data_IF_049047668633
#
_entry.id   IF_049047668633
#
_cell.length_a   1.000
_cell.length_b   1.000
_cell.length_c   1.000
_cell.angle_alpha   90.00
_cell.angle_beta   90.00
_cell.angle_gamma   90.00
#
_symmetry.space_group_name_H-M   'P 1'
#
loop_
_entity.id
_entity.type
_entity.pdbx_description
1 polymer ?
#
# COMPACT_ATOMS: atom_id res chain seq x y z
N UNK A 1 52.93 15.28 28.05
CA UNK A 1 53.82 15.48 27.31
C UNK A 1 53.70 16.72 27.44
N UNK A 2 54.76 17.78 28.43
CA UNK A 2 54.12 19.35 28.08
C UNK A 2 55.49 19.78 27.67
N UNK A 3 55.38 20.68 26.00
CA UNK A 3 55.97 21.55 26.10
C UNK A 3 56.46 22.84 26.85
N UNK A 4 57.78 22.53 27.37
CA UNK A 4 58.29 23.99 28.01
C UNK A 4 58.92 24.79 26.70
N UNK A 5 58.51 25.83 26.36
CA UNK A 5 59.00 26.84 25.04
C UNK A 5 59.21 28.03 26.27
N UNK A 6 60.83 27.88 26.97
CA UNK A 6 61.53 29.25 27.20
C UNK A 6 61.67 29.58 26.03
N UNK A 7 61.57 30.97 25.39
CA UNK A 7 62.02 31.87 24.46
C UNK A 7 61.63 33.08 24.91
N UNK A 8 62.21 33.86 25.31
CA UNK A 8 62.31 35.15 25.52
C UNK A 8 62.96 36.15 24.44
N UNK A 9 61.78 36.31 23.24
CA UNK A 9 61.62 37.18 21.93
C UNK A 9 60.69 38.35 21.85
N UNK A 10 60.90 39.42 22.47
CA UNK A 10 60.25 40.42 22.64
C UNK A 10 59.90 41.40 21.47
N UNK A 11 58.39 41.39 20.85
CA UNK A 11 58.66 42.68 19.57
C UNK A 11 57.53 41.74 18.52
N UNK A 12 58.05 40.65 17.84
CA UNK A 12 57.23 40.29 16.93
C UNK A 12 56.14 38.72 16.81
N UNK A 13 56.91 38.22 18.18
CA UNK A 13 56.18 36.71 18.03
C UNK A 13 54.91 36.88 18.43
N UNK A 14 54.58 38.09 18.87
CA UNK A 14 52.78 37.94 19.60
C UNK A 14 51.68 37.65 18.56
N UNK A 15 52.35 39.05 17.34
CA UNK A 15 51.30 38.89 16.02
C UNK A 15 51.33 37.33 15.40
N UNK A 16 52.18 36.75 14.94
CA UNK A 16 52.29 35.29 14.45
C UNK A 16 50.97 34.47 15.10
N UNK A 17 51.53 34.08 16.42
CA UNK A 17 50.64 33.37 17.38
C UNK A 17 48.93 33.46 17.78
N UNK A 18 48.76 34.79 17.67
CA UNK A 18 46.80 35.68 17.30
C UNK A 18 46.61 34.90 16.15
N UNK A 19 47.52 35.25 14.78
CA UNK A 19 46.82 34.94 13.82
C UNK A 19 47.20 33.10 13.32
N UNK A 20 47.62 32.64 13.71
CA UNK A 20 47.35 31.41 13.88
C UNK A 20 45.86 30.77 14.50
N UNK A 21 45.99 31.25 15.65
CA UNK A 21 44.55 30.76 16.56
C UNK A 21 43.35 31.05 15.93
N UNK A 22 43.60 32.63 15.37
CA UNK A 22 42.47 32.63 14.28
C UNK A 22 42.35 31.84 13.84
N UNK A 23 43.67 31.57 12.81
CA UNK A 23 42.90 30.54 11.38
C UNK A 23 42.54 29.17 11.83
N UNK A 24 43.00 29.10 13.02
CA UNK A 24 42.42 27.51 13.61
C UNK A 24 41.34 27.38 14.35
N UNK A 25 40.45 28.98 14.69
CA UNK A 25 38.96 28.60 14.84
C UNK A 25 38.65 29.38 13.61
N UNK A 26 38.93 29.83 13.00
CA UNK A 26 37.94 30.27 11.37
C UNK A 26 38.17 28.66 10.53
N UNK A 27 39.04 28.01 10.79
CA UNK A 27 38.83 26.56 10.28
C UNK A 27 37.93 26.06 10.79
N UNK A 28 37.80 25.78 12.06
CA UNK A 28 36.88 25.27 13.61
C UNK A 28 35.97 25.37 13.02
N UNK A 29 35.66 26.55 12.78
CA UNK A 29 34.35 27.23 12.60
C UNK A 29 33.37 27.06 11.38
N UNK A 30 34.21 26.70 10.15
CA UNK A 30 34.08 26.78 8.83
C UNK A 30 33.45 25.07 8.78
N UNK A 31 34.31 24.68 9.66
CA UNK A 31 34.01 22.78 9.80
C UNK A 31 32.70 22.51 10.62
N UNK A 32 32.38 23.06 11.66
CA UNK A 32 31.25 22.65 12.23
C UNK A 32 30.35 23.22 11.25
N UNK A 33 30.26 24.46 10.74
CA UNK A 33 29.15 24.85 9.77
C UNK A 33 29.14 23.96 8.99
N UNK A 34 30.04 23.17 7.98
CA UNK A 34 29.62 22.43 6.78
C UNK A 34 29.28 21.02 7.58
N UNK A 35 29.63 20.53 8.70
CA UNK A 35 28.75 19.29 9.78
C UNK A 35 27.27 19.88 9.76
N UNK A 36 27.07 21.27 10.26
CA UNK A 36 25.40 21.53 10.70
C UNK A 36 24.87 21.28 9.68
N UNK A 37 25.46 22.16 8.29
CA UNK A 37 24.73 21.57 6.80
C UNK A 37 24.62 20.60 6.62
N UNK A 38 25.39 19.70 6.63
CA UNK A 38 25.36 18.08 6.26
C UNK A 38 24.20 17.74 6.96
N UNK A 39 24.21 17.76 8.53
CA UNK A 39 22.69 17.35 9.41
C UNK A 39 21.70 17.84 8.65
N UNK A 40 21.67 19.08 8.37
CA UNK A 40 20.38 19.80 7.72
C UNK A 40 19.97 19.50 6.90
N UNK A 41 20.90 18.46 5.94
CA UNK A 41 20.56 17.99 4.90
C UNK A 41 19.52 16.85 4.91
N UNK A 42 19.75 16.05 5.97
CA UNK A 42 19.04 15.05 6.45
C UNK A 42 19.62 13.93 5.94
N UNK A 43 20.75 13.46 5.43
CA UNK A 43 21.35 12.71 4.53
C UNK A 43 20.73 10.85 5.18
N UNK A 44 20.13 10.21 4.05
CA UNK A 44 19.98 8.84 4.11
C UNK A 44 21.07 7.72 3.55
N UNK A 45 20.90 6.82 4.57
CA UNK A 45 21.53 5.21 3.30
C UNK A 45 20.60 4.42 3.33
N UNK A 46 20.43 3.62 2.59
CA UNK A 46 19.68 2.69 2.63
C UNK A 46 20.02 0.93 2.17
N UNK A 47 19.49 0.21 2.95
CA UNK A 47 20.40 -0.97 3.25
C UNK A 47 18.52 -2.07 2.66
N UNK A 48 19.21 -2.94 1.49
CA UNK A 48 18.01 -4.18 1.55
C UNK A 48 18.01 -5.09 1.79
N UNK A 49 17.53 -5.97 2.40
CA UNK A 49 17.11 -7.31 2.80
C UNK A 49 16.12 -7.79 2.71
N UNK A 50 16.30 -8.83 2.71
CA UNK A 50 15.18 -10.17 2.14
C UNK A 50 14.18 -10.84 3.60
N UNK A 51 12.90 -10.75 3.63
CA UNK A 51 12.03 -11.45 4.29
C UNK A 51 11.97 -13.28 3.95
N UNK A 52 12.21 -14.12 4.60
CA UNK A 52 12.53 -15.15 4.04
C UNK A 52 10.81 -15.75 4.25
N UNK A 53 10.73 -16.56 2.90
CA UNK A 53 9.18 -16.93 2.56
C UNK A 53 7.78 -17.15 3.89
N UNK A 54 8.89 -17.56 4.77
CA UNK A 54 7.47 -18.23 6.40
C UNK A 54 7.41 -17.15 7.05
N UNK A 55 8.05 -16.04 6.76
CA UNK A 55 7.47 -14.78 7.44
C UNK A 55 6.53 -14.20 6.46
N UNK A 56 6.29 -13.95 5.41
CA UNK A 56 6.05 -13.48 4.67
C UNK A 56 4.42 -13.57 4.17
N UNK A 57 3.40 -12.58 4.38
CA UNK A 57 1.91 -12.51 4.04
C UNK A 57 1.67 -12.86 3.10
N UNK A 58 0.59 -13.78 2.56
CA UNK A 58 -0.17 -14.16 1.62
C UNK A 58 -1.17 -12.76 0.91
N UNK A 59 -0.71 -11.99 0.03
CA UNK A 59 -1.44 -10.88 -0.60
C UNK A 59 -3.24 -11.47 -0.56
N UNK A 60 -4.05 -10.18 -0.04
CA UNK A 60 -5.25 -10.19 -0.37
C UNK A 60 -5.84 -10.15 -1.47
N UNK A 61 -6.87 -10.79 -2.31
CA UNK A 61 -7.60 -10.94 -3.56
C UNK A 61 -8.29 -10.70 -3.67
N UNK A 62 -8.91 -9.37 -4.97
CA UNK A 62 -10.17 -8.95 -5.07
C UNK A 62 -10.63 -9.41 -6.32
N UNK A 63 -11.85 -9.71 -6.48
CA UNK A 63 -12.50 -10.53 -7.64
C UNK A 63 -13.44 -8.91 -7.93
N UNK A 64 -13.51 -8.85 -9.31
CA UNK A 64 -15.06 -8.18 -9.25
C UNK A 64 -15.54 -8.35 -10.87
N UNK A 65 -17.04 -8.44 -10.27
CA UNK A 65 -17.74 -8.87 -11.84
C UNK A 65 -17.64 -7.61 -12.67
N UNK A 66 -17.42 -7.66 -13.89
CA UNK A 66 -17.13 -6.60 -15.30
C UNK A 66 -18.65 -7.01 -15.40
N UNK A 67 -19.79 -6.09 -15.15
CA UNK A 67 -20.96 -6.15 -16.06
C UNK A 67 -20.86 -5.77 -17.66
N UNK A 68 -21.27 -6.35 -18.57
CA UNK A 68 -21.57 -6.02 -19.61
C UNK A 68 -22.07 -5.21 -19.92
N UNK A 69 -22.00 -4.05 -20.40
CA UNK A 69 -23.01 -2.80 -20.86
C UNK A 69 -24.16 -3.41 -21.80
N UNK A 70 -25.04 -3.50 -20.69
CA UNK A 70 -27.01 -4.09 -21.09
C UNK A 70 -28.11 -3.54 -20.58
N UNK A 71 -27.72 -4.40 -19.43
CA UNK A 71 -29.26 -4.06 -18.23
C UNK A 71 -29.81 -3.03 -18.40
N UNK A 72 -30.28 -2.24 -19.01
CA UNK A 72 -31.78 -0.82 -18.84
C UNK A 72 -31.85 -1.94 -17.81
N UNK A 73 -31.53 -0.66 -16.52
CA UNK A 73 -32.01 -1.00 -15.08
C UNK A 73 -33.83 -0.16 -14.85
N UNK A 74 -34.54 -1.21 -15.29
CA UNK A 74 -35.99 -1.13 -14.82
C UNK A 74 -35.75 -0.57 -13.39
N UNK A 75 -36.33 0.76 -13.65
CA UNK A 75 -36.34 2.29 -12.38
C UNK A 75 -37.67 1.02 -11.69
N UNK A 76 -37.20 0.41 -10.52
CA UNK A 76 -38.59 0.61 -9.70
C UNK A 76 -38.30 2.05 -8.70
N UNK A 77 -39.04 2.76 -8.67
CA UNK A 77 -39.26 3.54 -7.71
C UNK A 77 -39.21 3.65 -6.50
N UNK A 78 -38.22 4.11 -5.32
CA UNK A 78 -38.24 4.43 -3.90
C UNK A 78 -37.01 3.34 -3.55
N UNK A 79 -36.74 2.57 -4.22
CA UNK A 79 -35.52 1.55 -3.93
C UNK A 79 -34.14 1.73 -3.81
N UNK A 80 -33.18 2.16 -2.94
CA UNK A 80 -31.54 2.83 -2.83
C UNK A 80 -30.87 1.86 -3.89
N UNK A 81 -30.23 2.82 -5.06
CA UNK A 81 -29.50 1.91 -5.96
C UNK A 81 -28.35 0.96 -5.53
N UNK A 82 -27.60 1.42 -4.61
CA UNK A 82 -26.80 -0.04 -4.02
C UNK A 82 -27.42 -0.92 -3.65
N UNK A 83 -28.41 -0.84 -3.19
CA UNK A 83 -29.16 -2.09 -2.30
C UNK A 83 -29.69 -2.59 -3.54
N UNK A 84 -30.21 -2.09 -4.66
CA UNK A 84 -30.81 -2.95 -5.73
C UNK A 84 -30.01 -3.55 -6.43
N UNK A 85 -28.66 -2.77 -6.70
CA UNK A 85 -27.29 -3.19 -7.41
C UNK A 85 -26.92 -4.71 -6.94
N UNK A 86 -27.41 -4.75 -4.95
CA UNK A 86 -26.37 -6.06 -4.70
C UNK A 86 -27.49 -7.04 -3.91
N UNK A 87 -28.93 -6.42 -4.20
CA UNK A 87 -29.69 -7.75 -4.52
C UNK A 87 -29.64 -8.33 -5.71
N UNK A 88 -29.24 -7.65 -6.70
CA UNK A 88 -28.93 -8.07 -8.38
C UNK A 88 -27.61 -8.94 -8.38
N UNK A 89 -26.70 -8.56 -7.18
CA UNK A 89 -25.65 -8.93 -7.46
C UNK A 89 -25.18 -10.70 -6.73
N UNK A 90 -24.62 -11.18 -8.00
CA UNK A 90 -24.15 -12.55 -7.75
C UNK A 90 -24.03 -12.89 -6.70
N UNK A 91 -24.40 -13.90 -5.93
CA UNK A 91 -23.75 -14.53 -4.41
C UNK A 91 -22.70 -15.00 -4.69
N UNK A 92 -21.46 -14.93 -3.83
CA UNK A 92 -19.93 -15.07 -3.87
C UNK A 92 -19.83 -16.43 -4.34
N UNK A 93 -20.71 -17.61 -3.82
CA UNK A 93 -20.72 -18.89 -4.14
C UNK A 93 -20.85 -19.26 -5.38
N UNK A 94 -21.56 -18.01 -6.49
CA UNK A 94 -21.92 -18.45 -7.84
C UNK A 94 -20.67 -17.34 -8.43
N UNK A 95 -19.49 -17.29 -8.02
CA UNK A 95 -18.45 -16.31 -8.45
C UNK A 95 -17.07 -16.68 -7.97
N UNK A 96 -17.04 -17.54 -7.06
CA UNK A 96 -15.98 -18.50 -6.54
C UNK A 96 -16.07 -19.71 -6.05
N UNK A 97 -16.40 -20.61 -7.17
CA UNK A 97 -16.73 -21.99 -7.25
C UNK A 97 -15.96 -22.38 -6.03
N UNK A 98 -14.80 -22.48 -5.73
CA UNK A 98 -13.69 -23.58 -5.43
C UNK A 98 -12.46 -22.56 -4.56
N UNK A 99 -12.01 -22.47 -2.92
CA UNK A 99 -10.84 -21.52 -2.91
C UNK A 99 -10.17 -22.72 -2.34
N UNK A 100 -9.11 -23.20 -1.89
CA UNK A 100 -7.99 -24.30 -1.50
C UNK A 100 -6.86 -23.86 -0.64
N UNK A 101 -6.11 -24.09 -0.34
CA UNK A 101 -6.92 -24.76 1.15
C UNK A 101 -7.66 -24.04 1.58
N UNK A 102 -9.16 -24.58 2.04
CA UNK A 102 -9.76 -24.11 3.04
C UNK A 102 -10.49 -22.97 3.00
N UNK A 103 -10.51 -21.88 2.06
CA UNK A 103 -11.40 -20.43 1.75
C UNK A 103 -12.17 -21.16 1.26
N UNK A 104 -12.87 -21.87 0.85
CA UNK A 104 -14.57 -21.97 0.28
C UNK A 104 -15.13 -21.23 1.33
N UNK A 105 -16.20 -20.06 0.78
CA UNK A 105 -16.86 -19.31 1.94
C UNK A 105 -18.34 -20.40 1.89
N UNK A 106 -18.88 -20.80 3.34
CA UNK A 106 -19.92 -21.92 3.24
C UNK A 106 -21.52 -20.69 3.22
N UNK A 107 -21.73 -19.79 3.82
CA UNK A 107 -22.61 -18.98 3.92
C UNK A 107 -22.63 -17.61 2.63
N UNK A 108 -23.89 -17.29 2.67
CA UNK A 108 -23.90 -16.18 1.67
C UNK A 108 -23.70 -14.55 2.58
N UNK A 109 -23.23 -13.50 2.15
CA UNK A 109 -22.79 -12.47 2.80
C UNK A 109 -24.09 -11.59 2.98
N UNK A 110 -23.90 -10.88 4.48
CA UNK A 110 -25.24 -9.98 4.03
C UNK A 110 -24.91 -8.65 3.34
N UNK A 111 -25.93 -7.78 3.26
CA UNK A 111 -25.51 -6.55 2.88
C UNK A 111 -25.82 -4.82 3.83
N UNK A 112 -25.08 -3.84 4.18
CA UNK A 112 -24.01 -3.52 3.50
C UNK A 112 -22.56 -4.05 4.14
N UNK A 113 -21.52 -4.45 3.31
CA UNK A 113 -20.19 -4.57 3.71
C UNK A 113 -20.29 -6.15 4.29
N UNK A 114 -20.78 -6.82 3.92
CA UNK A 114 -20.68 -8.00 5.39
C UNK A 114 -18.89 -9.01 4.59
N UNK A 115 -19.12 -9.86 6.24
CA UNK A 115 -18.05 -10.44 6.11
C UNK A 115 -18.04 -12.10 6.73
N UNK A 116 -17.42 -12.81 5.69
CA UNK A 116 -17.56 -14.30 6.33
C UNK A 116 -15.89 -14.73 6.42
N UNK A 117 -16.11 -15.31 7.89
CA UNK A 117 -14.82 -15.64 8.09
C UNK A 117 -14.66 -17.32 7.40
N UNK A 118 -13.58 -17.59 7.09
CA UNK A 118 -12.89 -19.16 6.74
C UNK A 118 -11.74 -19.48 7.49
N UNK A 119 -11.34 -20.98 7.55
CA UNK A 119 -10.03 -20.89 8.17
C UNK A 119 -9.07 -20.28 8.22
N UNK A 120 -8.82 -20.01 6.22
CA UNK A 120 -7.54 -19.57 5.93
C UNK A 120 -7.49 -17.53 6.13
N UNK A 121 -8.76 -17.33 6.48
CA UNK A 121 -8.62 -16.01 6.49
C UNK A 121 -10.29 -15.33 6.36
N UNK A 122 -10.61 -14.45 5.84
CA UNK A 122 -12.01 -13.82 5.82
C UNK A 122 -12.17 -13.05 4.14
N UNK A 123 -13.17 -13.45 4.03
CA UNK A 123 -14.23 -13.48 2.85
C UNK A 123 -14.82 -11.67 3.12
N UNK A 124 -14.96 -10.83 2.19
CA UNK A 124 -15.74 -9.43 2.42
C UNK A 124 -16.26 -9.06 0.89
N UNK A 125 -17.42 -8.58 1.19
CA UNK A 125 -17.85 -8.47 -0.11
C UNK A 125 -18.69 -6.30 0.00
N UNK A 126 -18.04 -6.15 -0.85
CA UNK A 126 -18.20 -4.41 -1.06
C UNK A 126 -18.42 -3.97 -2.24
N UNK A 127 -18.79 -3.05 -2.72
CA UNK A 127 -19.57 -2.43 -3.99
C UNK A 127 -18.52 -1.33 -4.68
N UNK A 128 -18.23 -1.35 -5.64
CA UNK A 128 -17.29 -0.11 -6.44
C UNK A 128 -18.60 1.23 -6.49
N UNK A 129 -18.04 2.13 -7.00
CA UNK A 129 -18.91 3.41 -7.15
C UNK A 129 -19.55 3.33 -8.65
N UNK A 130 -19.23 2.24 -9.53
CA UNK A 130 -19.52 2.33 -10.42
C UNK A 130 -20.89 1.18 -10.20
N UNK A 131 -21.21 0.59 -8.83
CA UNK A 131 -22.19 -0.35 -9.02
C UNK A 131 -22.02 -1.68 -8.80
N UNK A 132 -20.52 -1.71 -9.07
CA UNK A 132 -19.84 -3.28 -9.19
C UNK A 132 -20.06 -4.23 -7.93
N UNK A 133 -20.14 -4.90 -7.65
CA UNK A 133 -20.35 -6.24 -6.38
C UNK A 133 -18.67 -6.31 -6.44
N UNK A 134 -17.91 -6.26 -5.93
CA UNK A 134 -16.66 -6.55 -5.62
C UNK A 134 -16.49 -7.87 -4.48
N UNK A 135 -15.45 -9.28 -4.42
CA UNK A 135 -15.39 -10.13 -3.23
C UNK A 135 -13.68 -9.78 -2.98
N UNK A 136 -13.24 -10.03 -1.90
CA UNK A 136 -12.10 -9.35 -1.27
C UNK A 136 -11.71 -10.77 -0.58
N UNK A 137 -11.31 -11.68 -0.42
CA UNK A 137 -10.43 -12.53 0.09
C UNK A 137 -9.56 -11.57 0.96
N UNK A 138 -9.11 -12.19 2.19
CA UNK A 138 -7.66 -11.25 2.85
C UNK A 138 -7.07 -12.87 3.57
N UNK A 139 -6.42 -13.28 3.49
CA UNK A 139 -5.65 -14.21 3.84
C UNK A 139 -4.83 -14.18 5.45
N UNK A 140 -5.19 -15.21 6.52
CA UNK A 140 -4.32 -14.16 7.75
C UNK A 140 -3.60 -15.53 8.22
N UNK A 141 -2.66 -15.94 6.83
CA UNK A 141 -1.81 -16.92 6.98
C UNK A 141 -0.27 -16.60 6.20
N UNK A 142 0.97 -16.60 6.55
CA UNK A 142 1.66 -16.45 5.64
C UNK A 142 2.32 -17.44 4.46
N UNK A 143 3.38 -17.42 3.80
CA UNK A 143 3.18 -18.61 2.67
C UNK A 143 4.32 -19.75 3.47
N UNK A 144 4.76 -19.49 4.38
CA UNK A 144 5.12 -21.06 5.21
C UNK A 144 4.11 -21.84 5.77
N UNK A 145 2.72 -21.32 6.81
CA UNK A 145 1.58 -21.82 6.70
C UNK A 145 1.13 -22.52 5.80
N UNK A 146 1.14 -21.89 4.66
CA UNK A 146 0.13 -21.89 3.50
C UNK A 146 0.82 -23.59 3.29
N UNK A 147 2.37 -23.34 3.00
CA UNK A 147 3.46 -24.91 2.76
C UNK A 147 2.85 -26.25 3.87
N UNK A 148 2.96 -25.66 4.96
CA UNK A 148 2.54 -26.38 6.16
C UNK A 148 0.75 -27.19 6.24
N UNK A 149 -0.03 -26.30 5.22
CA UNK A 149 -1.86 -27.18 4.94
C UNK A 149 -1.37 -28.14 4.32
N UNK A 150 -0.89 -28.60 3.41
CA UNK A 150 -0.73 -29.07 2.14
C UNK A 150 0.00 -30.16 2.44
N UNK A 151 -0.25 -31.45 3.10
CA UNK A 151 0.65 -32.93 2.57
C UNK A 151 1.98 -33.15 1.16
N UNK A 152 1.55 -31.91 0.54
CA UNK A 152 2.73 -31.96 -0.41
C UNK A 152 3.48 -30.94 -0.63
N UNK A 153 3.57 -30.28 0.68
CA UNK A 153 4.98 -29.00 0.90
C UNK A 153 4.76 -27.84 0.03
N UNK A 154 3.64 -27.61 -0.76
CA UNK A 154 3.46 -26.71 -1.83
C UNK A 154 2.50 -25.66 -1.36
N UNK A 155 3.52 -24.50 -1.00
CA UNK A 155 2.87 -22.86 -0.95
C UNK A 155 1.92 -22.26 -1.63
N UNK A 156 0.79 -23.14 -1.99
CA UNK A 156 -0.12 -22.70 -3.42
C UNK A 156 -1.47 -22.28 -2.84
N UNK A 157 -1.87 -20.75 -3.21
CA UNK A 157 -3.30 -20.77 -3.16
C UNK A 157 -3.99 -20.73 -4.29
N UNK A 158 -4.94 -21.32 -4.16
CA UNK A 158 -6.01 -22.15 -5.23
C UNK A 158 -7.11 -20.88 -5.35
N UNK A 159 -7.94 -20.63 -6.46
CA UNK A 159 -9.08 -19.97 -6.50
C UNK A 159 -9.85 -20.26 -7.98
N UNK A 160 -10.37 -21.14 -8.18
CA UNK A 160 -11.17 -21.42 -9.13
C UNK A 160 -12.34 -20.21 -9.08
N UNK A 161 -12.43 -19.89 -10.16
CA UNK A 161 -13.73 -18.93 -10.92
C UNK A 161 -14.74 -19.45 -11.16
N UNK A 162 -15.77 -19.48 -11.22
CA UNK A 162 -16.64 -19.87 -12.46
C UNK A 162 -17.31 -19.05 -13.27
N UNK A 163 -16.75 -19.57 -14.60
CA UNK A 163 -16.91 -19.28 -15.94
C UNK A 163 -18.76 -19.00 -16.14
N UNK A 164 -19.47 -18.08 -16.13
CA UNK A 164 -20.75 -18.11 -17.13
C UNK A 164 -20.68 -17.86 -18.37
N UNK A 165 -20.60 -19.75 -19.30
CA UNK A 165 -21.11 -19.37 -20.75
C UNK A 165 -23.15 -19.11 -20.50
N UNK A 166 -23.25 -18.30 -20.49
CA UNK A 166 -24.74 -18.13 -20.88
C UNK A 166 -24.89 -18.62 -22.11
N UNK A 167 -26.35 -19.25 -22.58
CA UNK A 167 -26.88 -19.52 -24.19
C UNK A 167 -26.35 -18.37 -24.96
N UNK A 168 -27.00 -17.53 -24.26
CA UNK A 168 -26.14 -16.10 -25.06
C UNK A 168 -24.56 -16.20 -25.03
N UNK A 169 -23.31 -16.02 -25.52
CA UNK A 169 -22.31 -16.10 -26.23
C UNK A 169 -21.42 -14.80 -24.75
N UNK A 170 -21.85 -14.33 -24.18
CA UNK A 170 -21.46 -13.12 -23.68
C UNK A 170 -20.56 -13.71 -22.23
N UNK A 171 -19.24 -13.50 -22.41
CA UNK A 171 -17.83 -13.77 -21.39
C UNK A 171 -18.32 -13.01 -20.43
N UNK A 172 -18.71 -13.66 -19.34
CA UNK A 172 -18.54 -12.79 -17.83
C UNK A 172 -16.97 -12.68 -18.05
N UNK A 173 -16.49 -11.53 -17.78
CA UNK A 173 -15.28 -10.86 -17.44
C UNK A 173 -14.74 -10.38 -16.06
N UNK A 174 -14.18 -11.03 -15.40
CA UNK A 174 -13.61 -10.86 -13.45
C UNK A 174 -12.54 -9.51 -14.12
N UNK A 175 -12.03 -8.84 -13.42
CA UNK A 175 -11.38 -7.77 -12.47
C UNK A 175 -10.83 -8.69 -11.15
N UNK A 176 -9.54 -9.60 -11.40
CA UNK A 176 -8.93 -9.69 -10.39
C UNK A 176 -7.82 -9.15 -10.18
N UNK A 177 -7.46 -8.55 -8.41
CA UNK A 177 -6.66 -7.55 -8.38
C UNK A 177 -6.18 -8.38 -6.96
N UNK A 178 -4.71 -7.79 -6.84
CA UNK A 178 -3.83 -8.45 -5.88
C UNK A 178 -3.35 -7.25 -4.85
N UNK A 179 -3.26 -7.57 -3.48
CA UNK A 179 -2.61 -5.91 -2.31
C UNK A 179 -2.90 -6.19 -1.07
N UNK A 180 -2.32 -5.95 -0.38
CA UNK A 180 -2.03 -5.59 1.14
C UNK A 180 -3.27 -5.00 1.68
N UNK A 181 -4.36 -4.08 1.15
CA UNK A 181 -5.21 -4.18 1.88
C UNK A 181 -6.70 -4.57 1.98
N UNK A 182 -7.37 -4.31 2.94
CA UNK A 182 -8.71 -4.61 3.81
C UNK A 182 -9.98 -4.09 2.34
N UNK A 183 -9.78 -3.02 1.48
CA UNK A 183 -10.30 -2.88 0.36
C UNK A 183 -9.25 -2.02 -0.92
N UNK A 184 -9.29 -2.34 -1.55
CA UNK A 184 -8.39 -1.77 -2.68
C UNK A 184 -9.26 -0.61 -3.41
N UNK A 185 -8.86 0.41 -3.97
CA UNK A 185 -8.95 1.00 -4.48
C UNK A 185 -9.59 0.60 -6.28
N UNK A 186 -10.37 0.12 -6.69
CA UNK A 186 -10.04 -0.42 -8.26
C UNK A 186 -10.44 0.54 -9.11
N UNK A 187 -11.41 1.68 -8.52
CA UNK A 187 -11.20 2.77 -9.58
C UNK A 187 -10.06 3.33 -9.66
N UNK A 188 -9.86 3.41 -11.24
CA UNK A 188 -8.82 4.87 -11.26
C UNK A 188 -9.57 6.23 -10.82
N UNK A 189 -8.73 6.17 -9.30
CA UNK A 189 -9.07 7.25 -8.51
C UNK A 189 -8.45 8.98 -9.36
N UNK A 190 -7.93 8.35 -10.58
CA UNK A 190 -6.81 9.40 -11.73
C UNK A 190 -5.60 9.91 -11.14
N UNK A 191 -4.82 8.75 -9.99
CA UNK A 191 -3.86 8.32 -9.17
C UNK A 191 -3.30 7.06 -8.97
N UNK A 192 -2.27 6.72 -10.12
CA UNK A 192 -1.50 5.49 -9.98
C UNK A 192 -1.20 5.21 -8.69
N UNK A 193 -0.74 6.38 -7.81
CA UNK A 193 -0.54 5.26 -6.50
C UNK A 193 -1.69 5.11 -5.55
N UNK A 194 -2.99 4.89 -6.48
CA UNK A 194 -3.99 4.64 -5.64
C UNK A 194 -4.53 2.97 -6.21
N UNK A 195 -4.45 2.49 -7.06
CA UNK A 195 -4.75 1.34 -8.11
C UNK A 195 -4.10 0.80 -6.76
N UNK A 196 -4.84 -0.92 -7.02
CA UNK A 196 -4.38 -1.89 -6.78
C UNK A 196 -2.76 -2.45 -7.16
N UNK A 197 -1.60 -3.13 -6.69
CA UNK A 197 -0.86 -3.19 -7.30
C UNK A 197 -0.55 -3.89 -8.19
N UNK A 198 -1.40 -5.01 -8.69
CA UNK A 198 -1.64 -5.93 -10.01
C UNK A 198 -3.43 -6.15 -10.16
N UNK A 199 -3.22 -5.99 -11.03
CA UNK A 199 -4.92 -6.25 -11.81
C UNK A 199 -4.69 -7.07 -13.11
N UNK A 200 -5.38 -8.38 -13.24
CA UNK A 200 -6.12 -9.43 -13.99
C UNK A 200 -7.25 -8.99 -14.70
N UNK A 201 -7.21 -9.14 -15.83
CA UNK A 201 -8.72 -9.08 -16.94
C UNK A 201 -8.66 -10.69 -17.28
N UNK A 202 -9.63 -11.37 -17.08
CA UNK A 202 -10.02 -12.33 -17.06
C UNK A 202 -11.49 -13.22 -18.01
N UNK A 203 -10.98 -13.31 -19.11
CA UNK A 203 -12.72 -12.66 -20.55
C UNK A 203 -12.82 -14.29 -20.59
N UNK A 204 -11.96 -15.39 -20.52
CA UNK A 204 -11.91 -16.92 -20.80
C UNK A 204 -11.36 -17.71 -19.64
N UNK A 205 -12.76 -18.58 -19.68
CA UNK A 205 -11.91 -19.80 -18.77
C UNK A 205 -10.54 -20.14 -19.23
N UNK A 206 -9.68 -20.01 -18.06
CA UNK A 206 -7.85 -20.41 -18.02
C UNK A 206 -7.03 -20.99 -17.08
N UNK A 207 -6.11 -21.42 -16.86
CA UNK A 207 -5.34 -21.81 -15.92
C UNK A 207 -4.32 -21.26 -15.92
N UNK A 208 -3.99 -20.47 -14.84
CA UNK A 208 -2.70 -19.17 -14.47
C UNK A 208 -1.95 -20.06 -13.29
N UNK A 209 -0.54 -19.68 -13.75
CA UNK A 209 0.25 -19.75 -12.31
C UNK A 209 0.73 -18.13 -12.54
N UNK A 210 0.51 -18.20 -10.56
CA UNK A 210 0.89 -17.18 -10.45
C UNK A 210 2.03 -16.59 -9.95
N UNK A 211 2.78 -15.53 -9.51
CA UNK A 211 4.01 -15.34 -8.74
C UNK A 211 4.10 -14.07 -7.84
N UNK A 212 3.86 -13.99 -6.45
CA UNK A 212 3.58 -13.22 -5.66
C UNK A 212 5.20 -13.09 -5.09
N UNK A 213 5.55 -11.39 -5.45
CA UNK A 213 7.06 -11.38 -4.59
C UNK A 213 6.02 -9.40 -4.02
N UNK A 214 6.23 -9.33 -2.64
CA UNK A 214 6.05 -8.04 -2.18
C UNK A 214 7.51 -7.42 -1.84
N UNK A 215 7.11 -6.08 -2.09
CA UNK A 215 8.52 -4.93 -1.72
C UNK A 215 7.79 -4.53 -0.22
N UNK A 216 9.08 -4.04 0.48
CA UNK A 216 8.52 -3.27 1.64
C UNK A 216 9.32 -2.11 1.25
N UNK A 217 9.17 -0.98 1.76
CA UNK A 217 9.66 0.26 1.67
C UNK A 217 9.76 0.81 2.79
N UNK A 218 10.60 1.02 3.78
CA UNK A 218 10.46 2.05 5.10
C UNK A 218 11.27 3.32 5.15
N UNK A 219 10.96 4.51 5.60
CA UNK A 219 11.70 5.04 5.60
C UNK A 219 11.53 6.65 6.76
N UNK A 220 12.32 7.00 7.06
CA UNK A 220 12.39 7.63 8.42
C UNK A 220 11.34 9.02 8.17
N UNK A 221 10.91 9.65 9.15
CA UNK A 221 10.37 11.17 8.89
C UNK A 221 10.94 11.93 8.66
N UNK A 222 11.05 12.76 7.94
CA UNK A 222 12.04 13.44 7.62
C UNK A 222 11.53 15.03 7.48
N UNK A 223 11.91 16.29 7.73
CA UNK A 223 11.67 17.58 7.37
C UNK A 223 11.18 18.02 5.93
N UNK A 224 12.59 17.42 4.87
CA UNK A 224 12.47 17.22 3.31
C UNK A 224 11.28 16.72 2.70
N UNK A 225 10.89 15.61 3.57
CA UNK A 225 9.79 14.66 2.97
C UNK A 225 8.98 14.31 3.87
N UNK A 226 8.28 14.72 4.73
CA UNK A 226 7.33 14.26 5.80
C UNK A 226 6.73 13.00 5.82
N UNK A 227 6.61 12.57 6.65
CA UNK A 227 5.69 10.82 6.16
C UNK A 227 5.23 10.44 7.46
N UNK A 228 4.13 10.02 7.20
CA UNK A 228 2.99 9.24 8.74
C UNK A 228 3.67 8.00 8.82
N UNK A 229 4.03 8.55 10.41
CA UNK A 229 4.57 6.75 10.91
C UNK A 229 3.70 6.29 11.97
N UNK A 230 2.09 6.45 11.45
CA UNK A 230 1.22 5.85 12.76
C UNK A 230 0.90 4.45 12.21
N UNK A 231 0.62 3.82 13.16
CA UNK A 231 0.98 2.09 12.78
C UNK A 231 -0.44 2.17 12.23
N UNK A 232 -0.82 1.45 11.15
CA UNK A 232 -1.86 0.88 10.29
C UNK A 232 -1.90 2.25 9.24
N UNK A 233 -1.60 2.82 8.91
CA UNK A 233 -1.54 4.73 8.00
C UNK A 233 -1.23 3.76 6.73
N UNK A 234 -2.18 4.44 5.99
CA UNK A 234 -2.47 3.73 4.63
C UNK A 234 -2.63 5.64 3.85
N UNK A 235 -2.31 5.75 3.32
CA UNK A 235 -1.99 7.17 2.28
C UNK A 235 -3.29 6.93 1.71
N UNK A 236 -3.63 6.24 1.22
CA UNK A 236 -4.57 5.19 0.15
C UNK A 236 -6.29 5.39 0.98
N UNK A 237 -6.03 4.99 2.07
CA UNK A 237 -7.14 4.96 3.02
C UNK A 237 -7.58 6.22 3.62
N UNK A 238 -6.32 7.20 3.82
CA UNK A 238 -6.68 8.62 3.98
C UNK A 238 -7.31 9.77 2.64
N UNK A 239 -6.55 9.59 1.60
CA UNK A 239 -7.49 10.11 0.56
C UNK A 239 -8.83 10.07 0.34
N UNK A 240 -8.75 8.48 0.70
CA UNK A 240 -10.47 7.64 0.58
C UNK A 240 -11.66 8.64 1.44
N UNK A 241 -11.04 8.51 2.63
CA UNK A 241 -11.84 9.08 3.77
C UNK A 241 -11.76 10.60 3.99
N UNK A 242 -11.29 11.11 3.28
CA UNK A 242 -10.90 12.51 3.07
C UNK A 242 -12.14 13.03 1.83
N UNK A 243 -12.34 11.94 0.80
CA UNK A 243 -12.88 11.96 -0.17
C UNK A 243 -14.61 11.64 -0.34
N UNK A 244 -14.62 10.97 0.84
CA UNK A 244 -15.93 10.39 1.19
C UNK A 244 -16.96 11.75 2.37
N UNK A 245 -15.68 12.18 3.02
CA UNK A 245 -16.07 13.61 3.90
C UNK A 245 -16.56 14.53 3.00
N UNK A 246 -15.73 14.74 1.80
CA UNK A 246 -15.79 15.97 1.14
C UNK A 246 -17.35 15.27 0.02
N UNK A 247 -17.68 14.52 -0.20
CA UNK A 247 -18.80 13.99 -1.18
C UNK A 247 -19.92 14.21 0.31
N UNK A 248 -19.85 14.30 0.92
CA UNK A 248 -20.94 13.95 2.00
C UNK A 248 -21.11 14.88 2.56
N UNK A 249 -20.51 16.17 3.06
CA UNK A 249 -20.38 17.27 3.24
C UNK A 249 -21.10 18.19 1.82
N UNK A 250 -20.98 17.72 0.49
CA UNK A 250 -21.21 18.30 -0.73
C UNK A 250 -22.82 17.66 -1.23
N UNK A 251 -23.04 16.61 -0.85
CA UNK A 251 -24.26 16.00 -1.21
C UNK A 251 -25.37 15.68 -0.71
N UNK A 252 -25.07 15.42 1.10
CA UNK A 252 -25.45 15.17 2.31
C UNK A 252 -26.10 13.60 1.91
N UNK A 253 -25.16 12.63 1.00
CA UNK A 253 -25.69 10.78 0.60
C UNK A 253 -24.22 10.71 0.54
N UNK A 254 -24.82 9.20 0.74
CA UNK A 254 -23.05 7.92 0.69
C UNK A 254 -23.34 7.43 -0.67
N UNK A 255 -22.20 7.53 -1.41
CA UNK A 255 -21.65 6.62 -2.45
C UNK A 255 -22.18 4.86 -1.82
N UNK A 256 -22.26 3.76 -3.21
CA UNK A 256 -22.26 2.24 -2.73
C UNK A 256 -21.04 2.34 -1.17
N UNK A 257 -19.60 2.71 -1.90
CA UNK A 257 -18.68 2.11 -1.07
C UNK A 257 -18.35 2.95 0.65
N UNK A 258 -19.20 3.90 0.13
CA UNK A 258 -19.24 5.18 1.90
C UNK A 258 -20.42 4.58 2.77
N UNK A 259 -21.57 3.24 2.54
CA UNK A 259 -22.33 3.42 2.94
C UNK A 259 -22.09 2.54 4.55
N UNK A 260 -20.81 1.68 4.38
CA UNK A 260 -20.36 0.84 5.66
C UNK A 260 -19.86 2.29 6.39
N UNK A 261 -19.40 3.26 6.01
CA UNK A 261 -18.01 4.20 6.96
C UNK A 261 -19.02 5.12 7.23
N UNK A 262 -20.17 5.18 6.82
CA UNK A 262 -21.13 6.40 6.61
C UNK A 262 -22.67 5.86 6.91
N UNK A 263 -22.75 5.28 7.67
CA UNK A 263 -24.18 4.41 8.10
C UNK A 263 -25.32 5.50 7.86
N UNK A 264 -25.36 6.61 8.69
CA UNK A 264 -26.32 7.67 9.09
C UNK A 264 -26.01 8.50 7.89
N UNK A 265 -25.65 8.37 6.36
CA UNK A 265 -25.89 8.62 5.38
C UNK A 265 -27.18 8.29 4.53
N UNK A 266 -27.92 8.66 4.02
CA UNK A 266 -28.98 8.01 2.98
C UNK A 266 -28.05 7.74 1.58
N UNK A 267 -28.31 6.56 0.96
CA UNK A 267 -27.68 6.44 -0.43
C UNK A 267 -28.17 7.60 -1.20
N UNK A 268 -27.09 7.37 -1.87
CA UNK A 268 -27.61 8.69 -3.09
C UNK A 268 -28.34 8.56 -4.20
N UNK A 269 -29.28 9.08 -4.99
CA UNK A 269 -29.96 8.98 -6.04
C UNK A 269 -29.01 8.70 -7.23
N UNK A 270 -29.56 7.77 -8.31
CA UNK A 270 -28.35 7.18 -9.49
C UNK A 270 -28.63 8.76 -9.88
N UNK A 271 -28.91 10.04 -9.82
CA UNK A 271 -29.04 11.09 -11.21
C UNK A 271 -27.46 11.53 -10.37
N UNK A 272 -27.65 11.47 -9.47
CA UNK A 272 -26.32 12.04 -8.48
C UNK A 272 -24.78 11.18 -8.61
N UNK A 273 -25.16 9.80 -8.79
CA UNK A 273 -23.62 8.95 -9.27
C UNK A 273 -23.50 9.06 -10.82
N UNK A 274 -24.78 9.27 -11.34
CA UNK A 274 -24.06 9.45 -12.85
C UNK A 274 -23.59 11.01 -13.38
N UNK A 275 -24.10 12.16 -12.60
CA UNK A 275 -23.54 13.22 -13.15
C UNK A 275 -21.70 13.18 -12.88
N UNK A 276 -21.32 12.29 -12.20
CA UNK A 276 -19.76 12.25 -11.71
C UNK A 276 -19.13 12.13 -13.44
N UNK A 277 -18.72 13.06 -14.17
CA UNK A 277 -17.82 12.75 -14.86
C UNK A 277 -16.24 12.78 -15.02
N UNK A 278 -16.15 13.03 -13.51
CA UNK A 278 -14.47 12.25 -12.80
C UNK A 278 -14.38 11.60 -11.66
N UNK A 279 -13.48 10.86 -11.40
CA UNK A 279 -12.87 10.04 -10.07
C UNK A 279 -13.07 10.79 -9.18
N UNK A 280 -13.83 10.74 -7.90
CA UNK A 280 -13.66 11.94 -6.52
C UNK A 280 -12.41 11.98 -5.96
N UNK A 281 -11.69 11.26 -6.43
CA UNK A 281 -10.02 11.29 -5.44
C UNK A 281 -8.93 12.64 -6.05
N UNK A 282 -9.26 12.68 -7.42
CA UNK A 282 -9.00 12.79 -8.91
C UNK A 282 -8.75 14.84 -8.48
N UNK A 283 -10.24 15.18 -8.27
CA UNK A 283 -10.61 16.02 -8.09
C UNK A 283 -10.24 16.93 -7.19
N UNK A 284 -10.50 16.26 -6.00
CA UNK A 284 -10.14 16.37 -4.38
C UNK A 284 -8.47 16.40 -3.79
N UNK A 285 -7.73 15.35 -4.50
CA UNK A 285 -6.56 15.32 -3.57
C UNK A 285 -6.14 16.45 -3.45
N UNK A 286 -5.59 17.78 -4.43
CA UNK A 286 -5.46 19.10 -3.93
C UNK A 286 -6.17 19.39 -2.50
N UNK A 287 -7.20 19.05 -2.12
CA UNK A 287 -7.59 19.34 -0.54
C UNK A 287 -7.48 18.73 0.31
N UNK A 288 -6.96 17.91 0.63
CA UNK A 288 -6.77 16.19 1.47
C UNK A 288 -5.19 16.67 1.80
N UNK A 289 -4.58 17.28 3.21
CA UNK A 289 -3.66 17.20 3.76
C UNK A 289 -3.07 15.74 4.35
N UNK A 290 -2.72 14.62 3.36
CA UNK A 290 -2.54 13.29 3.50
C UNK A 290 -1.29 13.21 3.27
N UNK A 291 -0.26 13.34 4.14
CA UNK A 291 1.09 13.04 4.09
C UNK A 291 1.16 11.24 3.39
N UNK A 292 2.53 11.12 2.72
CA UNK A 292 2.69 9.50 2.65
C UNK A 292 2.84 8.72 3.74
N UNK A 293 2.80 7.39 3.74
CA UNK A 293 3.03 6.27 4.78
C UNK A 293 4.64 6.56 4.75
N UNK A 294 5.30 6.68 5.51
CA UNK A 294 6.67 6.02 6.09
C UNK A 294 7.09 4.39 5.68
N UNK A 295 6.47 4.04 5.84
CA UNK A 295 5.95 2.60 5.45
C UNK A 295 5.19 2.19 4.25
N UNK A 296 6.07 1.49 3.59
CA UNK A 296 4.66 1.26 1.80
C UNK A 296 5.40 0.00 1.90
N UNK A 297 4.04 -1.14 1.85
CA UNK A 297 3.92 -2.45 1.63
C UNK A 297 3.44 -2.47 0.03
N UNK A 298 3.90 -2.98 -1.06
CA UNK A 298 3.24 -3.70 -2.40
C UNK A 298 3.37 -4.51 -2.87
N UNK A 299 2.71 -5.32 -3.76
CA UNK A 299 2.71 -6.60 -4.28
C UNK A 299 3.23 -6.46 -6.03
N UNK A 300 4.26 -7.49 -6.58
CA UNK A 300 4.33 -7.54 -7.99
C UNK A 300 3.51 -8.76 -7.80
N UNK A 301 3.18 -9.40 -9.36
CA UNK A 301 2.96 -10.40 -9.55
C UNK A 301 2.95 -10.38 -11.41
N UNK A 302 3.85 -11.82 -10.88
CA UNK A 302 3.96 -12.31 -12.29
C UNK A 302 3.18 -13.42 -12.97
N UNK A 303 2.90 -13.18 -14.28
CA UNK A 303 1.74 -14.57 -14.59
C UNK A 303 2.00 -15.23 -15.87
N UNK A 304 2.17 -16.54 -15.69
CA UNK A 304 2.28 -17.29 -16.62
C UNK A 304 0.87 -18.79 -16.80
N UNK A 305 0.95 -17.65 -18.27
CA UNK A 305 -0.70 -18.66 -18.45
C UNK A 305 -0.09 -19.55 -19.17
N UNK A 306 -0.43 -21.26 -18.47
CA UNK A 306 -0.45 -22.61 -18.94
C UNK A 306 -1.77 -22.38 -20.00
N UNK A 307 -0.69 -22.89 -21.34
CA UNK A 307 -1.57 -23.14 -22.77
C UNK A 307 -2.40 -24.21 -22.56
N UNK A 308 -2.87 -24.64 -21.37
CA UNK A 308 -3.30 -25.84 -21.33
C UNK A 308 -5.27 -25.43 -21.65
N UNK A 309 -5.88 -25.35 -22.47
CA UNK A 309 -7.55 -25.62 -22.44
C UNK A 309 -8.37 -25.51 -21.00
N UNK A 310 -8.47 -24.91 -20.30
CA UNK A 310 -9.39 -25.33 -19.34
C UNK A 310 -10.30 -25.72 -19.34
N UNK A 311 -11.02 -25.97 -18.21
CA UNK A 311 -12.17 -27.05 -18.15
C UNK A 311 -12.96 -25.59 -18.77
N UNK A 312 -14.11 -26.30 -19.57
CA UNK A 312 -15.03 -25.03 -19.98
C UNK A 312 -15.99 -24.15 -19.30
N UNK A 313 -16.08 -24.48 -18.40
CA UNK A 313 -17.10 -23.72 -17.40
C UNK A 313 -16.42 -22.99 -15.71
N UNK A 314 -14.80 -23.03 -15.67
CA UNK A 314 -13.50 -22.30 -14.90
C UNK A 314 -12.73 -21.95 -15.06
N UNK A 315 -12.35 -20.69 -14.36
CA UNK A 315 -10.94 -20.45 -14.75
C UNK A 315 -9.89 -20.58 -13.44
N UNK A 316 -8.75 -21.39 -13.36
CA UNK A 316 -8.26 -21.96 -12.27
C UNK A 316 -7.05 -20.65 -12.01
N UNK A 317 -6.89 -20.35 -10.92
CA UNK A 317 -5.91 -19.51 -10.62
C UNK A 317 -5.12 -20.09 -9.68
N UNK A 318 -3.51 -20.14 -9.97
CA UNK A 318 -2.74 -21.13 -8.91
C UNK A 318 -1.51 -19.79 -8.47
N UNK A 319 -1.75 -19.13 -6.98
CA UNK A 319 -0.61 -17.98 -6.95
C UNK A 319 -0.16 -19.08 -5.83
N UNK A 320 1.42 -18.58 -6.26
CA UNK A 320 2.62 -18.84 -5.31
C UNK A 320 3.44 -18.01 -5.02
N UNK A 321 4.37 -18.15 -3.84
CA UNK A 321 5.44 -16.91 -4.05
C UNK A 321 6.18 -17.35 -5.40
N UNK A 322 7.08 -15.52 -5.39
CA UNK A 322 8.01 -15.78 -6.14
C UNK A 322 9.35 -16.64 -5.44
N UNK A 323 10.46 -16.43 -6.72
CA UNK A 323 11.69 -16.63 -6.22
C UNK A 323 12.37 -16.05 -4.89
N UNK A 324 12.39 -15.00 -4.60
CA UNK A 324 11.94 -14.05 -3.69
C UNK A 324 10.79 -13.59 -2.83
N UNK A 325 10.05 -14.54 -2.13
CA UNK A 325 8.82 -13.55 -1.81
C UNK A 325 8.83 -12.20 -1.20
N UNK A 326 9.45 -11.89 -0.39
CA UNK A 326 10.29 -10.06 -0.02
C UNK A 326 10.66 -9.71 0.20
N UNK A 327 11.03 -8.20 -0.74
CA UNK A 327 12.47 -7.41 -0.84
C UNK A 327 11.95 -6.33 0.76
N UNK A 328 12.80 -6.00 1.69
CA UNK A 328 13.12 -4.62 2.46
C UNK A 328 13.44 -4.04 1.91
N UNK A 329 13.31 -2.99 1.65
CA UNK A 329 14.03 -1.36 1.52
C UNK A 329 14.12 -0.65 2.83
N UNK A 330 15.27 -0.50 3.40
CA UNK A 330 15.10 0.00 4.49
C UNK A 330 15.86 1.85 4.57
N UNK A 331 15.35 2.56 4.44
CA UNK A 331 15.94 3.60 4.58
C UNK A 331 16.27 4.32 6.28
N UNK A 332 17.69 5.05 6.73
CA UNK A 332 17.97 5.48 7.47
C UNK A 332 18.45 6.84 7.21
N UNK A 333 18.29 7.41 8.61
CA UNK A 333 19.48 8.60 8.61
C UNK A 333 20.89 7.96 8.70
N UNK A 334 21.75 8.55 7.88
CA UNK A 334 23.45 7.98 7.76
C UNK A 334 23.90 8.90 8.47
N UNK A 335 23.41 10.47 9.37
CA UNK A 335 24.00 11.22 9.96
C UNK A 335 23.06 11.42 11.61
N UNK A 336 23.30 10.90 12.11
CA UNK A 336 22.65 11.28 13.69
C UNK A 336 23.48 12.55 14.21
N UNK A 337 22.38 13.34 15.22
CA UNK A 337 22.87 14.39 16.16
C UNK A 337 24.28 14.25 16.78
N UNK A 338 24.11 12.95 17.20
CA UNK A 338 25.44 12.20 18.17
C UNK A 338 26.37 12.34 17.77
N UNK A 339 26.43 11.60 16.02
CA UNK A 339 28.04 11.83 15.37
C UNK A 339 28.07 13.60 15.12
N UNK A 340 27.02 14.18 14.16
CA UNK A 340 27.60 16.26 14.62
C UNK A 340 28.03 16.15 15.60
N UNK A 341 27.93 16.06 17.03
CA UNK A 341 28.65 16.91 18.09
C UNK A 341 29.80 15.94 18.92
N UNK A 342 29.95 14.56 17.95
CA UNK A 342 31.21 14.37 18.46
C UNK A 342 32.41 14.83 17.72
N UNK A 343 31.88 14.86 16.01
CA UNK A 343 32.72 15.23 15.20
C UNK A 343 32.89 16.93 15.38
N UNK A 344 32.11 17.52 15.70
CA UNK A 344 32.50 18.78 15.84
C UNK A 344 33.24 19.40 17.40
N UNK A 345 32.72 17.93 18.28
CA UNK A 345 33.81 18.02 19.09
C UNK A 345 35.43 17.47 19.38
N UNK A 346 35.46 16.88 18.40
CA UNK A 346 36.96 16.20 18.09
C UNK A 346 37.52 17.07 17.30
N UNK A 347 36.74 18.01 16.42
CA UNK A 347 37.30 19.19 15.90
C UNK A 347 37.50 20.69 16.35
N UNK A 348 36.69 20.75 17.06
CA UNK A 348 37.22 22.26 18.00
C UNK A 348 38.21 21.12 19.24
N UNK A 349 38.33 20.41 19.69
CA UNK A 349 39.67 20.07 20.36
C UNK A 349 40.84 19.44 19.85
N UNK A 350 40.79 19.17 18.38
CA UNK A 350 41.88 18.84 17.60
C UNK A 350 42.63 20.64 17.03
N UNK A 351 41.69 21.13 17.23
CA UNK A 351 42.12 22.98 16.50
C UNK A 351 42.86 24.02 17.32
N UNK A 352 41.71 23.77 18.41
CA UNK A 352 42.21 24.99 19.61
C UNK A 352 42.38 24.58 21.33
N UNK A 353 42.64 23.03 21.00
CA UNK A 353 42.91 22.60 22.49
C UNK A 353 42.01 22.22 23.63
N UNK A 354 40.66 22.88 23.12
CA UNK A 354 39.58 22.82 24.38
C UNK A 354 38.92 21.55 24.54
N UNK A 355 38.81 21.15 25.56
CA UNK A 355 37.66 19.86 25.57
C UNK A 355 36.76 20.58 26.36
N UNK A 356 35.08 20.31 26.06
CA UNK A 356 33.93 20.63 26.52
C UNK A 356 33.62 19.36 27.38
N UNK A 357 33.72 19.35 28.87
CA UNK A 357 33.09 18.80 30.37
C UNK A 357 32.08 18.22 30.00
#
# INVERSE_FOLDING_TARGET
>A
MGCRCGGDGRGGASGARWLLVACCAALAAWQCRTLLMLYRSEPVSMSLSFTPMTDVDVPAITVCLRELHGHRQDQVEGEAPARRAWLRADPLTTVVRECEPNCTPEKNISYPGGEAAVPLGTWRVWMTHTLRTCFTFRPNVTWGQLADTRNKGASVLKITLRSRLNESKDHIDYDVAFHNRVRPILSSLGSKMLQPDYTIQISQPLKMELYSTSYVHERPNLRRAPCNSSDGYSFSDCLKNCSYRLWANRHNCSTPPMLEDFPHLKDCPLAVLESRKAPLVRRNSGRCDCAPSCRRHTYTIGAEVAGVKAQRDASKLFLRPGQLAEQVALEQRSYQIVSMISEMGGIVSLLLGVSLP
#
